data_IF_920107778747
#
_entry.id   IF_920107778747
#
_cell.length_a   1.000
_cell.length_b   1.000
_cell.length_c   1.000
_cell.angle_alpha   90.00
_cell.angle_beta   90.00
_cell.angle_gamma   90.00
#
_symmetry.space_group_name_H-M   'P 1'
#
loop_
_entity.id
_entity.type
_entity.pdbx_description
1 polymer ?
#
# COMPACT_ATOMS: atom_id res chain seq x y z
N UNK A 1 -85.09 12.32 21.25
CA UNK A 1 -83.47 12.83 22.05
C UNK A 1 -82.99 11.78 22.01
N UNK A 2 -81.47 11.42 21.79
CA UNK A 2 -80.38 10.34 21.64
C UNK A 2 -80.74 8.59 21.76
N UNK A 3 -80.64 8.16 20.51
CA UNK A 3 -79.35 7.48 20.67
C UNK A 3 -79.23 5.47 20.66
N UNK A 4 -78.99 4.84 19.99
CA UNK A 4 -77.88 4.22 20.11
C UNK A 4 -77.51 3.65 18.56
N UNK A 5 -76.67 3.62 18.03
CA UNK A 5 -75.72 3.28 16.96
C UNK A 5 -75.30 1.96 17.23
N UNK A 6 -75.58 0.58 16.45
CA UNK A 6 -74.50 -0.68 16.21
C UNK A 6 -73.97 -0.55 14.82
N UNK A 7 -72.97 -0.56 14.68
CA UNK A 7 -71.14 -1.31 13.56
C UNK A 7 -71.59 -2.23 13.50
N UNK A 8 -71.82 -2.43 12.66
CA UNK A 8 -71.30 -4.19 12.36
C UNK A 8 -70.79 -3.82 11.57
N UNK A 9 -69.13 -4.30 11.86
CA UNK A 9 -67.76 -4.49 11.02
C UNK A 9 -67.97 -5.58 9.72
N UNK A 10 -67.57 -5.46 8.66
CA UNK A 10 -67.01 -6.49 7.65
C UNK A 10 -65.97 -5.95 6.99
N UNK A 11 -64.62 -6.68 7.18
CA UNK A 11 -63.60 -6.39 7.07
C UNK A 11 -62.89 -6.53 5.61
N UNK A 12 -62.65 -5.89 4.44
CA UNK A 12 -62.67 -5.43 3.42
C UNK A 12 -60.73 -5.69 3.26
N UNK A 13 -60.83 -6.85 2.63
CA UNK A 13 -59.44 -7.45 2.56
C UNK A 13 -58.90 -6.76 1.69
N UNK A 14 -58.49 -5.63 1.36
CA UNK A 14 -57.42 -4.45 0.18
C UNK A 14 -56.49 -5.35 0.06
N UNK A 15 -56.52 -6.45 -0.63
CA UNK A 15 -55.71 -7.05 -2.01
C UNK A 15 -54.54 -6.13 -2.22
N UNK A 16 -53.82 -5.63 -1.70
CA UNK A 16 -52.78 -4.66 -2.27
C UNK A 16 -51.82 -5.16 -3.74
N UNK A 17 -52.78 -4.63 -4.57
CA UNK A 17 -52.03 -4.48 -6.22
C UNK A 17 -50.72 -4.16 -5.55
N UNK A 18 -50.06 -5.10 -6.05
CA UNK A 18 -48.65 -4.81 -6.57
C UNK A 18 -48.29 -4.60 -7.87
N UNK A 19 -48.12 -3.36 -8.02
CA UNK A 19 -48.58 -2.96 -9.59
C UNK A 19 -47.02 -3.19 -9.83
N UNK A 20 -47.05 -4.39 -10.77
CA UNK A 20 -45.70 -4.76 -11.51
C UNK A 20 -45.08 -3.32 -11.76
N UNK A 21 -43.32 -3.32 -11.69
CA UNK A 21 -42.57 -2.63 -11.84
C UNK A 21 -43.18 -1.96 -14.05
N UNK A 22 -42.88 -0.52 -13.57
CA UNK A 22 -43.69 -0.04 -15.19
C UNK A 22 -42.22 -0.03 -16.00
N UNK A 23 -42.30 -0.92 -16.68
CA UNK A 23 -41.12 -1.41 -18.05
C UNK A 23 -40.92 -0.49 -18.99
N UNK A 24 -39.74 0.07 -19.47
CA UNK A 24 -39.69 0.86 -20.68
C UNK A 24 -40.02 -0.72 -21.81
N UNK A 25 -40.48 0.50 -23.13
CA UNK A 25 -40.29 -0.10 -23.98
C UNK A 25 -39.60 -0.89 -24.84
N UNK A 26 -39.07 -2.20 -25.60
CA UNK A 26 -38.56 -2.52 -25.93
C UNK A 26 -37.61 -1.71 -27.46
N UNK A 27 -38.28 -0.90 -27.87
CA UNK A 27 -38.34 0.47 -28.60
C UNK A 27 -37.21 1.24 -27.94
N UNK A 28 -37.62 1.40 -27.08
CA UNK A 28 -36.96 2.66 -26.35
C UNK A 28 -35.31 2.39 -25.65
N UNK A 29 -35.45 1.40 -25.39
CA UNK A 29 -34.21 0.31 -24.90
C UNK A 29 -33.43 0.14 -26.34
N UNK A 30 -33.52 -0.19 -27.40
CA UNK A 30 -32.94 -0.62 -28.56
C UNK A 30 -32.50 0.93 -29.10
N UNK A 31 -33.15 1.55 -28.88
CA UNK A 31 -32.38 3.30 -29.73
C UNK A 31 -31.40 3.60 -28.03
N UNK A 32 -31.87 3.35 -27.15
CA UNK A 32 -31.04 3.98 -25.99
C UNK A 32 -29.88 3.26 -26.29
N UNK A 33 -29.74 2.18 -26.56
CA UNK A 33 -28.58 0.97 -26.44
C UNK A 33 -28.03 1.54 -27.65
N UNK A 34 -28.62 1.63 -29.10
CA UNK A 34 -27.88 2.23 -30.41
C UNK A 34 -26.76 3.29 -29.90
N UNK A 35 -27.43 4.06 -29.83
CA UNK A 35 -26.40 5.30 -29.50
C UNK A 35 -25.57 5.16 -28.65
N UNK A 36 -25.42 4.71 -27.47
CA UNK A 36 -24.85 4.53 -25.90
C UNK A 36 -23.38 3.04 -26.56
N UNK A 37 -23.71 1.99 -27.58
CA UNK A 37 -22.70 1.69 -27.97
C UNK A 37 -21.89 2.79 -28.83
N UNK A 38 -22.87 3.31 -29.69
CA UNK A 38 -21.94 4.23 -30.85
C UNK A 38 -20.78 5.38 -29.42
N UNK A 39 -21.28 5.60 -29.01
CA UNK A 39 -20.58 6.45 -27.70
C UNK A 39 -19.78 6.09 -27.02
N UNK A 40 -19.92 4.87 -26.93
CA UNK A 40 -18.84 3.68 -26.24
C UNK A 40 -17.69 3.67 -26.94
N UNK A 41 -17.99 3.08 -28.34
CA UNK A 41 -16.94 2.99 -29.19
C UNK A 41 -16.08 4.48 -29.91
N UNK A 42 -16.71 5.60 -29.67
CA UNK A 42 -16.28 6.67 -29.76
C UNK A 42 -15.31 7.14 -28.57
N UNK A 43 -15.39 6.89 -27.46
CA UNK A 43 -14.82 6.89 -26.42
C UNK A 43 -13.42 5.83 -26.27
N UNK A 44 -13.57 4.74 -26.93
CA UNK A 44 -12.36 3.81 -27.04
C UNK A 44 -11.48 3.90 -28.09
N UNK A 45 -12.28 4.48 -29.12
CA UNK A 45 -11.28 5.29 -30.40
C UNK A 45 -10.59 6.06 -30.01
N UNK A 46 -10.89 7.49 -29.51
CA UNK A 46 -10.59 8.43 -28.61
C UNK A 46 -9.56 8.39 -27.81
N UNK A 47 -9.41 7.10 -27.27
CA UNK A 47 -8.46 6.68 -25.68
C UNK A 47 -9.11 7.13 -24.63
N UNK A 48 -10.53 7.60 -25.02
CA UNK A 48 -11.34 9.12 -24.02
C UNK A 48 -11.09 10.12 -23.79
N UNK A 49 -9.82 10.36 -23.94
CA UNK A 49 -9.45 12.05 -24.98
C UNK A 49 -10.45 13.25 -24.27
N UNK A 50 -10.22 13.90 -23.38
CA UNK A 50 -11.19 14.87 -22.77
C UNK A 50 -11.93 16.29 -23.97
N UNK A 51 -10.52 16.63 -24.83
CA UNK A 51 -10.39 17.34 -25.75
C UNK A 51 -11.30 16.70 -27.29
N UNK A 52 -11.95 15.48 -27.17
CA UNK A 52 -12.39 15.27 -28.60
C UNK A 52 -13.95 15.51 -28.32
N UNK A 53 -14.60 15.80 -29.91
CA UNK A 53 -15.74 15.91 -29.16
C UNK A 53 -16.56 14.42 -29.55
N UNK A 54 -17.27 14.43 -28.92
CA UNK A 54 -18.41 13.05 -28.75
C UNK A 54 -19.95 13.62 -29.86
N UNK A 55 -19.75 12.75 -30.97
CA UNK A 55 -20.93 12.84 -31.39
C UNK A 55 -22.34 12.34 -30.89
N UNK A 56 -21.97 11.18 -30.49
CA UNK A 56 -23.78 10.22 -30.11
C UNK A 56 -23.43 10.36 -28.72
N UNK A 57 -22.87 11.33 -27.97
CA UNK A 57 -22.68 11.95 -25.97
C UNK A 57 -24.17 12.14 -25.80
N UNK A 58 -24.48 13.27 -26.01
CA UNK A 58 -25.58 14.06 -25.58
C UNK A 58 -26.90 13.77 -25.90
N UNK A 59 -26.98 12.46 -26.69
CA UNK A 59 -28.26 11.73 -27.61
C UNK A 59 -28.15 10.50 -27.12
N UNK A 60 -27.29 9.73 -26.39
CA UNK A 60 -27.28 8.55 -25.15
C UNK A 60 -27.45 9.10 -24.51
N UNK A 61 -26.91 10.23 -23.72
CA UNK A 61 -27.15 10.52 -22.12
C UNK A 61 -28.47 11.04 -21.61
N UNK A 62 -28.67 11.76 -22.61
CA UNK A 62 -30.33 12.42 -22.88
C UNK A 62 -31.74 11.38 -22.79
N UNK A 63 -31.24 10.43 -23.90
CA UNK A 63 -32.61 9.22 -23.57
C UNK A 63 -32.44 8.23 -22.67
N UNK A 64 -31.10 7.89 -22.21
CA UNK A 64 -31.14 7.48 -21.08
C UNK A 64 -31.54 7.55 -19.87
N UNK A 65 -31.09 9.28 -19.68
CA UNK A 65 -32.09 9.93 -18.50
C UNK A 65 -33.52 9.71 -18.57
N UNK A 66 -34.04 9.99 -19.62
CA UNK A 66 -35.52 9.96 -19.51
C UNK A 66 -36.03 8.77 -19.04
N UNK A 67 -35.31 7.63 -19.74
CA UNK A 67 -35.81 6.35 -19.61
C UNK A 67 -35.56 6.36 -18.03
N UNK A 68 -34.63 6.84 -16.86
CA UNK A 68 -33.95 6.44 -15.62
C UNK A 68 -34.94 6.88 -14.92
N UNK A 69 -35.81 8.41 -15.32
CA UNK A 69 -36.57 9.30 -14.84
C UNK A 69 -37.88 8.42 -14.80
N UNK A 70 -38.47 7.86 -15.91
CA UNK A 70 -40.07 7.45 -16.32
C UNK A 70 -39.87 5.96 -15.68
N UNK A 71 -38.66 5.23 -15.40
CA UNK A 71 -38.83 3.34 -14.90
C UNK A 71 -37.00 3.34 -13.86
N UNK A 72 -37.22 4.22 -13.13
CA UNK A 72 -36.01 4.11 -12.17
C UNK A 72 -36.00 2.49 -11.54
N UNK A 73 -36.65 1.98 -11.74
CA UNK A 73 -36.93 0.47 -11.15
C UNK A 73 -36.50 -0.88 -12.09
N UNK A 74 -36.48 -0.26 -13.18
CA UNK A 74 -35.89 -0.87 -14.36
C UNK A 74 -34.78 -1.77 -14.78
N UNK A 75 -34.13 -2.85 -14.15
CA UNK A 75 -32.93 -3.54 -14.44
C UNK A 75 -32.41 -3.19 -15.46
N UNK A 76 -32.81 -3.65 -16.67
CA UNK A 76 -32.79 -3.54 -18.15
C UNK A 76 -32.21 -1.29 -18.24
N UNK A 77 -33.15 -0.68 -17.88
CA UNK A 77 -32.68 0.68 -17.62
C UNK A 77 -31.49 1.06 -16.91
N UNK A 78 -31.60 0.46 -15.91
CA UNK A 78 -30.34 0.43 -14.71
C UNK A 78 -29.08 -0.28 -15.17
N UNK A 79 -28.68 -0.78 -15.95
CA UNK A 79 -27.84 -1.35 -16.90
C UNK A 79 -27.56 -0.42 -17.65
N UNK A 80 -28.44 0.02 -18.51
CA UNK A 80 -28.16 1.09 -19.23
C UNK A 80 -27.40 2.67 -18.95
N UNK A 81 -27.67 2.74 -17.74
CA UNK A 81 -27.74 4.18 -16.99
C UNK A 81 -26.45 3.53 -16.59
N UNK A 82 -25.74 3.05 -15.90
CA UNK A 82 -24.62 2.29 -15.19
C UNK A 82 -23.54 1.85 -16.67
N UNK A 83 -23.52 1.72 -17.46
CA UNK A 83 -22.70 1.52 -19.11
C UNK A 83 -22.59 2.95 -19.42
N UNK A 84 -23.41 4.16 -19.38
CA UNK A 84 -23.15 5.45 -19.78
C UNK A 84 -22.79 5.69 -18.57
N UNK A 85 -23.05 5.78 -17.26
CA UNK A 85 -22.05 6.61 -16.41
C UNK A 85 -20.88 6.22 -16.59
N UNK A 86 -20.31 4.92 -16.99
CA UNK A 86 -18.83 4.83 -17.08
C UNK A 86 -18.24 4.63 -18.59
N UNK A 87 -19.39 4.87 -19.71
CA UNK A 87 -18.59 5.53 -20.73
C UNK A 87 -18.58 7.61 -20.56
N UNK A 88 -19.53 8.04 -19.91
CA UNK A 88 -19.16 9.55 -19.41
C UNK A 88 -17.65 9.92 -18.55
N UNK A 89 -17.42 8.84 -17.73
CA UNK A 89 -16.39 9.16 -16.99
C UNK A 89 -15.08 9.09 -18.04
N UNK A 90 -14.82 7.67 -18.85
CA UNK A 90 -13.84 7.29 -19.93
C UNK A 90 -13.75 8.62 -20.82
N UNK A 91 -14.74 9.39 -21.47
CA UNK A 91 -14.90 10.02 -22.27
C UNK A 91 -14.09 11.30 -21.56
N UNK A 92 -13.71 11.28 -20.26
CA UNK A 92 -12.52 12.59 -20.07
C UNK A 92 -11.20 12.41 -19.45
N UNK A 93 -10.97 11.16 -20.77
CA UNK A 93 -8.93 11.65 -21.47
C UNK A 93 -8.79 10.42 -20.16
N UNK A 94 -8.86 10.36 -18.60
CA UNK A 94 -8.10 9.65 -18.05
C UNK A 94 -8.86 9.07 -16.85
N UNK A 95 -9.40 8.08 -17.45
CA UNK A 95 -10.05 6.90 -16.45
C UNK A 95 -9.98 5.61 -17.06
N UNK A 96 -10.10 5.13 -16.18
CA UNK A 96 -9.99 3.18 -15.94
C UNK A 96 -11.07 2.70 -14.79
N UNK A 97 -11.76 1.88 -14.80
CA UNK A 97 -12.74 1.35 -14.12
C UNK A 97 -12.15 0.04 -13.20
N UNK A 98 -11.99 1.09 -11.72
CA UNK A 98 -11.59 -0.31 -10.91
C UNK A 98 -11.94 -1.28 -10.42
N UNK A 99 -11.85 -2.47 -10.99
CA UNK A 99 -12.17 -3.43 -10.27
C UNK A 99 -11.86 -4.00 -8.92
N UNK A 100 -13.37 -4.51 -8.09
CA UNK A 100 -12.88 -5.81 -6.62
C UNK A 100 -11.59 -6.43 -6.88
N UNK A 101 -11.05 -7.26 -7.96
CA UNK A 101 -10.27 -7.53 -8.26
C UNK A 101 -8.92 -6.95 -8.42
N UNK A 102 -8.80 -5.78 -8.51
CA UNK A 102 -7.48 -4.50 -8.30
C UNK A 102 -7.47 -4.34 -7.57
N UNK A 103 -7.94 -4.48 -6.65
CA UNK A 103 -7.97 -4.21 -5.12
C UNK A 103 -8.12 -4.75 -4.03
N UNK A 104 -8.20 -6.17 -4.51
CA UNK A 104 -8.34 -7.56 -3.28
C UNK A 104 -7.54 -7.31 -2.33
N UNK A 105 -5.96 -6.82 -2.75
CA UNK A 105 -4.77 -6.75 -1.81
C UNK A 105 -5.44 -5.95 -0.80
N UNK A 106 -6.10 -4.93 -1.12
CA UNK A 106 -6.29 -3.75 0.35
C UNK A 106 -7.51 -4.39 1.31
N UNK A 107 -8.26 -5.56 0.80
CA UNK A 107 -9.29 -5.98 1.73
C UNK A 107 -8.42 -6.97 2.49
N UNK A 108 -7.38 -7.65 1.77
CA UNK A 108 -6.99 -8.71 2.43
C UNK A 108 -6.12 -7.99 3.62
N UNK A 109 -5.52 -6.96 3.25
CA UNK A 109 -4.18 -6.09 4.03
C UNK A 109 -4.99 -5.76 5.42
N UNK A 110 -6.27 -5.41 5.11
CA UNK A 110 -7.01 -4.57 6.34
C UNK A 110 -7.47 -5.76 7.06
N UNK A 111 -7.77 -7.12 6.99
CA UNK A 111 -8.18 -8.13 7.65
C UNK A 111 -6.95 -8.98 8.39
N UNK A 112 -5.74 -8.29 7.76
CA UNK A 112 -4.62 -8.96 8.20
C UNK A 112 -4.19 -8.17 9.53
N UNK A 113 -4.27 -6.50 9.21
CA UNK A 113 -4.29 -5.45 10.29
C UNK A 113 -5.16 -6.41 11.35
N UNK A 114 -6.11 -5.88 10.71
CA UNK A 114 -7.30 -5.85 12.41
C UNK A 114 -6.84 -7.38 12.88
N UNK A 115 -6.40 -8.57 12.25
CA UNK A 115 -6.00 -9.74 12.63
C UNK A 115 -4.81 -9.34 13.97
N UNK A 116 -4.20 -8.58 13.74
CA UNK A 116 -2.89 -8.24 13.93
C UNK A 116 -2.72 -7.40 15.32
N UNK A 117 -3.73 -6.68 14.74
CA UNK A 117 -4.35 -5.34 15.74
C UNK A 117 -4.40 -6.21 17.32
N UNK A 118 -5.71 -7.24 17.12
CA UNK A 118 -6.14 -7.96 17.92
C UNK A 118 -5.19 -8.73 18.93
N UNK A 119 -4.55 -9.08 18.01
CA UNK A 119 -3.63 -10.00 18.91
C UNK A 119 -2.31 -9.36 19.88
N UNK A 120 -1.85 -7.94 19.03
CA UNK A 120 -1.42 -7.12 19.89
C UNK A 120 -1.50 -6.45 20.89
N UNK A 121 -2.79 -6.12 21.01
CA UNK A 121 -3.99 -5.70 22.22
C UNK A 121 -3.46 -6.59 22.88
N UNK A 122 -4.07 -7.52 22.71
CA UNK A 122 -3.84 -9.01 23.70
C UNK A 122 -2.60 -8.80 24.39
N UNK A 123 -1.65 -8.98 23.86
CA UNK A 123 -0.14 -9.13 23.96
C UNK A 123 0.39 -8.29 24.92
N UNK A 124 -0.10 -6.59 24.25
CA UNK A 124 -0.06 -5.53 25.19
C UNK A 124 -0.45 -5.78 26.87
N UNK A 125 -1.56 -6.20 26.43
CA UNK A 125 -2.41 -6.37 27.86
C UNK A 125 -1.27 -7.50 28.94
N UNK A 126 -1.60 -8.48 28.25
CA UNK A 126 -0.37 -9.73 28.65
C UNK A 126 0.77 -9.06 29.49
N UNK A 127 1.88 -8.43 28.47
CA UNK A 127 2.78 -7.86 29.18
C UNK A 127 3.30 -7.15 30.51
N UNK A 128 2.09 -6.27 30.54
CA UNK A 128 1.63 -5.19 31.84
C UNK A 128 1.04 -6.29 32.97
N UNK A 129 0.57 -7.45 32.42
CA UNK A 129 0.07 -8.37 34.26
C UNK A 129 0.66 -8.74 34.85
N UNK A 130 0.67 -8.55 36.35
CA UNK A 130 1.85 -9.24 37.21
C UNK A 130 2.71 -8.32 37.50
N UNK A 131 3.07 -7.52 36.57
CA UNK A 131 3.97 -6.00 36.90
C UNK A 131 3.44 -4.95 37.90
N UNK A 132 4.77 -4.53 39.01
CA UNK A 132 4.46 -2.96 39.10
C UNK A 132 4.84 -2.32 38.38
N UNK A 133 3.76 -1.04 37.67
CA UNK A 133 3.87 -0.59 37.06
C UNK A 133 3.51 0.87 37.27
N UNK A 134 4.74 1.67 37.58
CA UNK A 134 4.35 2.92 37.90
C UNK A 134 2.93 3.71 37.19
N UNK A 135 2.07 3.85 37.90
CA UNK A 135 1.16 4.49 37.21
C UNK A 135 1.23 5.95 37.37
N UNK A 136 2.02 6.53 37.34
CA UNK A 136 2.77 7.87 37.20
C UNK A 136 3.76 8.22 37.41
N UNK A 137 3.96 9.39 36.22
CA UNK A 137 5.32 10.60 35.55
C UNK A 137 5.80 10.10 36.71
N UNK A 138 6.95 9.78 37.50
CA UNK A 138 7.53 10.46 38.78
C UNK A 138 8.27 11.74 38.65
N UNK A 139 8.07 12.49 39.60
CA UNK A 139 8.49 14.20 39.37
C UNK A 139 9.97 14.18 39.25
N UNK A 140 10.44 15.02 38.72
CA UNK A 140 11.90 15.62 38.06
C UNK A 140 13.08 15.59 38.97
N UNK A 141 13.84 14.19 38.54
CA UNK A 141 14.97 13.91 39.51
C UNK A 141 15.50 14.89 40.31
N UNK A 142 15.74 14.53 41.57
CA UNK A 142 16.35 15.82 42.75
C UNK A 142 17.21 14.87 43.39
N UNK A 143 18.68 15.02 42.94
CA UNK A 143 19.81 14.55 42.69
C UNK A 143 20.32 14.62 44.69
N UNK A 144 19.99 15.24 45.16
CA UNK A 144 19.93 15.86 47.02
C UNK A 144 18.73 15.05 47.76
N UNK A 145 17.71 14.45 47.23
CA UNK A 145 16.62 14.36 48.15
C UNK A 145 15.86 12.78 47.55
N UNK A 146 16.39 12.27 46.45
CA UNK A 146 16.22 10.91 46.15
C UNK A 146 16.30 9.69 47.67
N UNK A 147 15.77 9.62 48.11
CA UNK A 147 15.96 8.32 48.97
C UNK A 147 15.67 7.04 48.35
N UNK A 148 16.33 5.84 48.54
CA UNK A 148 15.77 4.63 48.20
C UNK A 148 14.55 4.18 47.80
N UNK A 149 13.59 4.72 48.48
CA UNK A 149 12.19 4.52 48.28
C UNK A 149 11.44 5.07 47.25
N UNK A 150 11.93 6.64 47.01
CA UNK A 150 12.05 7.47 45.98
C UNK A 150 12.41 7.20 44.45
N UNK A 151 13.51 5.94 44.62
CA UNK A 151 14.48 6.43 43.48
C UNK A 151 13.42 4.89 42.41
N UNK A 152 13.00 5.28 41.16
CA UNK A 152 12.43 4.65 40.85
C UNK A 152 12.82 3.48 40.01
N UNK A 153 14.48 3.54 40.22
CA UNK A 153 15.43 2.72 39.42
C UNK A 153 14.49 0.92 39.30
N UNK A 154 15.04 0.85 38.69
CA UNK A 154 14.52 -0.98 38.24
C UNK A 154 12.98 -1.13 38.42
N UNK A 155 12.00 0.07 38.46
CA UNK A 155 10.73 -0.52 38.21
C UNK A 155 10.03 -0.11 36.89
N UNK A 156 9.33 -0.87 36.65
CA UNK A 156 8.41 -0.82 35.00
C UNK A 156 7.79 0.75 35.17
N UNK A 157 8.06 1.49 33.52
CA UNK A 157 7.09 2.25 33.42
C UNK A 157 6.28 2.13 32.30
N UNK A 158 5.10 2.78 31.68
CA UNK A 158 4.33 2.73 30.70
C UNK A 158 4.39 4.43 30.10
N UNK A 159 5.09 4.62 29.30
CA UNK A 159 5.51 5.90 28.67
C UNK A 159 4.90 6.07 27.39
N UNK A 160 3.47 6.84 27.35
CA UNK A 160 2.70 6.71 26.02
C UNK A 160 3.76 7.99 25.12
N UNK A 161 3.00 8.34 24.14
CA UNK A 161 3.47 9.76 23.62
C UNK A 161 4.68 9.78 23.10
N UNK A 162 5.70 8.69 23.00
CA UNK A 162 6.92 8.61 22.58
C UNK A 162 7.26 8.80 20.83
N UNK A 163 7.13 9.60 20.21
CA UNK A 163 7.49 10.18 19.44
C UNK A 163 9.12 9.91 18.51
N UNK A 164 9.17 9.32 17.14
CA UNK A 164 10.18 8.86 16.53
C UNK A 164 10.18 9.33 15.12
N UNK A 165 11.33 9.87 14.68
CA UNK A 165 12.28 10.51 14.90
C UNK A 165 12.40 11.74 15.48
N UNK A 166 11.19 12.45 15.90
CA UNK A 166 10.78 13.43 16.48
C UNK A 166 11.31 13.46 17.98
N UNK A 167 11.94 14.11 18.44
CA UNK A 167 12.48 14.45 19.90
C UNK A 167 13.66 13.52 20.18
N UNK A 168 13.88 13.31 18.87
CA UNK A 168 15.45 12.48 19.00
C UNK A 168 16.47 13.38 19.18
N UNK A 169 17.22 13.15 20.37
CA UNK A 169 18.78 14.00 20.66
C UNK A 169 19.84 12.72 20.84
N UNK A 170 21.06 13.59 20.56
CA UNK A 170 22.20 12.59 20.91
C UNK A 170 22.80 13.22 22.05
N UNK A 171 22.88 12.79 23.47
CA UNK A 171 23.14 13.31 24.46
C UNK A 171 24.54 12.87 25.11
N UNK A 172 25.23 13.29 26.66
CA UNK A 172 26.47 12.84 26.46
C UNK A 172 26.36 11.74 26.99
N UNK A 173 25.12 10.92 27.28
CA UNK A 173 25.23 9.61 27.34
C UNK A 173 24.88 8.26 26.80
N UNK A 174 24.01 8.61 25.68
CA UNK A 174 23.65 7.92 24.76
C UNK A 174 22.99 8.53 23.61
N UNK A 175 21.92 8.10 23.06
CA UNK A 175 20.85 8.96 22.35
C UNK A 175 19.41 8.59 22.73
N UNK A 176 18.68 9.49 22.69
CA UNK A 176 17.73 9.26 23.59
C UNK A 176 16.26 9.86 22.56
N UNK A 177 15.13 9.58 23.36
CA UNK A 177 14.16 10.19 22.83
C UNK A 177 13.62 10.73 24.13
N UNK A 178 13.38 12.22 24.16
CA UNK A 178 12.97 12.80 25.38
C UNK A 178 11.25 12.81 25.42
N UNK A 179 10.72 12.23 26.45
CA UNK A 179 9.49 12.37 26.63
C UNK A 179 8.79 13.22 28.07
N UNK A 180 8.05 14.25 28.21
CA UNK A 180 7.49 14.94 29.60
C UNK A 180 8.07 16.20 29.17
N UNK A 181 7.92 17.13 30.39
CA UNK A 181 7.87 18.80 30.27
C UNK A 181 8.88 18.93 31.81
N UNK A 182 9.43 20.17 31.87
CA UNK A 182 9.95 20.27 33.20
C UNK A 182 8.96 20.46 34.32
N UNK A 183 7.75 21.17 34.41
CA UNK A 183 6.57 20.41 35.44
C UNK A 183 6.13 18.96 35.45
N UNK A 184 6.53 17.95 34.83
CA UNK A 184 6.17 16.65 35.53
C UNK A 184 7.35 15.48 35.26
N UNK A 185 8.63 16.55 34.88
CA UNK A 185 9.64 15.42 35.21
C UNK A 185 10.09 14.81 33.42
N UNK A 186 11.57 14.57 33.41
CA UNK A 186 11.89 14.03 32.01
C UNK A 186 11.59 12.76 31.64
N UNK A 187 11.79 12.49 31.17
CA UNK A 187 12.09 10.79 30.42
C UNK A 187 12.80 10.41 30.07
N UNK A 188 14.48 10.26 29.35
CA UNK A 188 15.07 9.59 28.22
C UNK A 188 14.73 8.37 27.70
N UNK A 189 14.28 7.85 26.51
CA UNK A 189 14.34 6.51 26.30
C UNK A 189 15.24 6.34 25.20
N UNK A 190 15.86 5.31 26.20
CA UNK A 190 17.32 5.09 25.12
C UNK A 190 17.24 4.10 23.72
N UNK A 191 17.47 4.85 22.88
CA UNK A 191 17.57 4.47 21.75
C UNK A 191 18.97 3.76 20.95
N UNK A 192 19.93 3.52 21.57
CA UNK A 192 21.19 3.87 20.93
C UNK A 192 21.36 2.25 20.74
N UNK A 193 20.67 1.01 22.24
CA UNK A 193 20.52 -0.50 22.08
C UNK A 193 20.15 -1.11 21.59
N UNK A 194 20.23 -2.69 21.45
CA UNK A 194 19.04 -3.57 20.84
C UNK A 194 17.95 -3.33 21.20
N UNK A 195 17.64 -2.86 22.45
CA UNK A 195 16.58 -2.95 23.26
C UNK A 195 14.94 -1.70 22.64
N UNK A 196 16.02 -0.97 21.68
CA UNK A 196 15.06 -0.20 20.69
C UNK A 196 15.20 -0.93 19.32
N UNK A 197 16.10 -0.63 18.78
CA UNK A 197 17.08 -1.22 17.49
C UNK A 197 15.93 -2.93 17.35
N UNK A 198 16.00 -3.58 18.18
CA UNK A 198 15.44 -5.15 17.73
C UNK A 198 13.85 -4.83 17.57
N UNK A 199 12.57 -4.56 18.48
CA UNK A 199 11.64 -3.77 18.06
C UNK A 199 11.47 -3.52 17.91
N UNK A 200 11.96 -1.85 17.27
CA UNK A 200 11.83 -0.99 15.73
C UNK A 200 11.84 -1.60 14.66
N UNK A 201 13.25 -2.74 14.33
CA UNK A 201 13.32 -3.34 13.09
C UNK A 201 12.21 -4.25 12.89
N UNK A 202 11.47 -5.20 14.03
CA UNK A 202 10.25 -5.95 14.11
C UNK A 202 9.10 -4.88 13.44
N UNK A 203 8.95 -3.64 13.95
CA UNK A 203 7.85 -2.99 13.53
C UNK A 203 8.04 -2.50 12.10
N UNK A 204 9.20 -2.40 11.85
CA UNK A 204 9.26 -2.43 9.98
C UNK A 204 9.23 -3.39 9.19
N UNK A 205 9.10 -4.41 9.62
CA UNK A 205 9.31 -6.30 8.97
C UNK A 205 7.63 -5.90 8.43
N UNK A 206 7.17 -6.02 10.04
CA UNK A 206 5.55 -5.35 10.31
C UNK A 206 5.09 -4.73 9.39
N UNK A 207 5.23 -3.38 9.30
CA UNK A 207 4.99 -2.47 8.16
C UNK A 207 5.04 -3.53 6.63
N UNK A 208 6.10 -3.68 6.50
CA UNK A 208 6.00 -4.67 5.29
C UNK A 208 5.46 -5.87 4.88
N UNK A 209 5.24 -6.29 5.96
CA UNK A 209 4.57 -7.90 5.41
C UNK A 209 3.34 -7.11 5.94
N UNK A 210 2.65 -6.72 6.80
CA UNK A 210 0.82 -6.56 7.26
C UNK A 210 0.57 -5.36 6.88
N UNK A 211 1.23 -4.34 7.46
CA UNK A 211 0.28 -3.30 7.64
C UNK A 211 1.08 -1.44 6.85
N UNK A 212 0.81 -1.73 5.33
CA UNK A 212 1.46 -0.45 4.73
C UNK A 212 1.30 0.65 4.96
N UNK A 213 0.43 0.98 6.20
CA UNK A 213 -0.42 2.06 6.12
C UNK A 213 0.68 2.84 7.36
N UNK A 214 0.90 2.62 7.93
CA UNK A 214 2.09 3.13 9.14
C UNK A 214 3.34 4.14 8.26
N UNK A 215 2.87 5.23 8.76
CA UNK A 215 3.96 6.35 8.40
C UNK A 215 5.50 5.54 8.82
N UNK A 216 6.11 7.19 8.53
CA UNK A 216 7.51 7.09 8.64
C UNK A 216 7.94 8.00 10.27
N UNK A 217 7.35 8.84 10.48
CA UNK A 217 6.82 9.51 11.81
C UNK A 217 5.81 8.55 12.63
N UNK A 218 6.56 7.44 13.65
CA UNK A 218 5.48 6.99 14.47
C UNK A 218 5.52 7.22 15.98
N UNK A 219 3.87 7.23 16.46
CA UNK A 219 4.04 7.32 18.17
C UNK A 219 3.74 6.02 18.76
N UNK A 220 4.53 5.66 19.56
CA UNK A 220 4.81 4.97 20.57
C UNK A 220 4.63 4.90 21.46
N UNK A 221 3.59 3.60 21.88
CA UNK A 221 3.94 3.69 23.76
C UNK A 221 4.64 2.60 23.99
N UNK A 222 6.02 2.77 25.24
CA UNK A 222 7.06 2.27 25.36
C UNK A 222 6.63 1.86 26.73
N UNK A 223 7.02 0.29 26.84
CA UNK A 223 7.30 -0.24 28.23
C UNK A 223 8.54 -0.57 28.46
N UNK A 224 9.08 -0.10 29.59
CA UNK A 224 10.44 -0.37 29.86
C UNK A 224 10.69 -0.79 31.61
N UNK A 225 11.75 -0.26 31.58
CA UNK A 225 12.63 -0.20 32.94
C UNK A 225 13.41 1.08 33.18
N UNK A 226 12.96 1.53 34.47
CA UNK A 226 14.01 2.82 34.49
C UNK A 226 15.23 2.50 35.10
N UNK A 227 16.61 2.66 34.32
CA UNK A 227 17.75 2.33 34.73
C UNK A 227 18.80 3.21 35.45
N UNK A 228 17.99 4.08 36.02
CA UNK A 228 18.67 5.47 36.44
C UNK A 228 18.65 6.85 35.84
N UNK A 229 19.11 8.09 36.77
CA UNK A 229 18.91 9.59 36.63
C UNK A 229 20.08 10.00 35.17
N UNK A 230 19.89 10.60 34.77
CA UNK A 230 20.70 11.25 33.70
C UNK A 230 20.40 12.72 33.35
N UNK A 231 21.55 13.62 33.20
CA UNK A 231 21.71 14.91 33.06
C UNK A 231 22.05 15.07 31.28
N UNK A 232 20.72 15.80 31.31
CA UNK A 232 21.25 15.86 29.81
C UNK A 232 20.44 16.97 28.61
N UNK A 233 20.65 17.62 27.90
CA UNK A 233 20.50 18.48 27.05
C UNK A 233 19.07 17.95 26.10
N UNK A 234 18.01 18.23 26.16
CA UNK A 234 16.76 17.44 25.95
C UNK A 234 16.31 18.16 24.33
N UNK A 235 16.53 17.69 23.24
CA UNK A 235 16.15 18.60 22.08
C UNK A 235 17.04 19.38 21.23
N UNK A 236 16.24 19.92 20.42
CA UNK A 236 17.12 20.87 19.58
C UNK A 236 17.49 22.36 20.40
N UNK A 237 19.20 22.35 20.42
CA UNK A 237 19.73 23.77 20.70
C UNK A 237 19.33 24.73 21.61
N UNK A 238 18.15 24.85 22.30
CA UNK A 238 17.70 26.11 22.79
C UNK A 238 16.88 25.35 24.32
N UNK A 239 17.45 24.10 24.18
CA UNK A 239 16.72 23.77 25.91
C UNK A 239 17.86 23.60 26.88
N UNK A 240 17.48 24.18 28.13
CA UNK A 240 18.58 23.80 28.71
C UNK A 240 18.83 23.00 29.74
N UNK A 241 20.27 22.26 30.56
CA UNK A 241 20.33 21.09 31.02
C UNK A 241 19.35 20.76 31.77
N UNK A 242 18.99 19.15 32.04
CA UNK A 242 17.46 18.98 32.43
C UNK A 242 17.71 17.51 32.75
N UNK A 243 17.38 17.02 34.31
CA UNK A 243 17.70 15.39 34.80
C UNK A 243 16.14 15.08 34.30
N UNK A 244 16.88 13.76 34.14
CA UNK A 244 15.63 12.89 33.44
C UNK A 244 15.95 11.95 34.00
N UNK A 245 14.72 10.79 34.01
CA UNK A 245 14.98 9.17 33.79
C UNK A 245 15.29 8.51 32.91
N UNK A 246 16.59 7.49 32.81
CA UNK A 246 16.81 6.72 31.66
C UNK A 246 15.64 5.72 31.90
N UNK A 247 15.13 5.72 30.75
CA UNK A 247 14.01 4.49 30.13
C UNK A 247 14.78 3.22 29.20
N UNK A 248 14.99 1.94 29.24
CA UNK A 248 15.21 1.04 28.79
C UNK A 248 14.08 0.48 28.08
N UNK A 249 14.19 0.78 27.01
CA UNK A 249 12.60 -0.44 26.48
C UNK A 249 12.70 -1.80 26.55
N UNK A 250 11.08 -2.44 26.81
CA UNK A 250 11.07 -3.92 26.80
C UNK A 250 10.25 -4.18 25.85
N UNK A 251 9.54 -3.08 25.38
CA UNK A 251 8.15 -3.67 23.90
C UNK A 251 8.15 -1.83 23.70
N UNK A 252 7.54 -1.56 22.38
CA UNK A 252 6.89 -0.94 21.51
C UNK A 252 5.77 -1.21 21.09
N UNK A 253 4.76 -0.35 21.55
CA UNK A 253 3.87 -0.28 21.06
C UNK A 253 3.17 1.07 20.70
N UNK A 254 2.39 0.78 19.07
CA UNK A 254 1.46 1.89 18.17
C UNK A 254 0.24 1.22 18.49
N UNK A 255 -0.64 2.08 18.99
CA UNK A 255 -2.09 1.74 19.32
C UNK A 255 -2.93 1.54 17.86
N UNK A 256 -3.95 0.17 18.66
CA UNK A 256 -4.29 -0.52 16.95
C UNK A 256 -3.67 -0.60 15.86
N UNK A 257 -2.40 -1.24 16.40
CA UNK A 257 -1.48 -1.83 15.11
C UNK A 257 -0.69 -3.01 15.57
N UNK A 258 0.03 -2.77 16.64
CA UNK A 258 1.14 -3.36 16.68
C UNK A 258 1.98 -3.47 18.32
N UNK A 259 2.11 -4.60 18.79
CA UNK A 259 3.38 -4.81 19.81
C UNK A 259 4.97 -5.48 19.18
N UNK A 260 5.48 -5.18 19.64
CA UNK A 260 7.15 -5.85 19.36
C UNK A 260 7.87 -5.68 20.23
N UNK A 261 8.25 -6.73 20.76
CA UNK A 261 9.08 -7.01 22.02
C UNK A 261 10.82 -7.38 21.70
N UNK A 262 11.38 -7.12 22.82
CA UNK A 262 12.79 -7.09 22.89
C UNK A 262 12.71 -8.73 22.93
N UNK A 263 13.87 -9.00 22.42
CA UNK A 263 14.23 -10.61 22.95
C UNK A 263 15.61 -10.98 22.41
N UNK A 264 16.87 -10.76 23.96
CA UNK A 264 18.20 -10.62 23.48
C UNK A 264 18.32 -12.05 22.89
N UNK A 265 17.63 -13.46 23.35
CA UNK A 265 17.93 -14.40 22.88
C UNK A 265 17.77 -15.00 21.21
N UNK A 266 16.59 -13.89 20.43
CA UNK A 266 16.10 -14.17 19.26
C UNK A 266 17.53 -13.14 18.24
N UNK A 267 17.69 -13.49 16.91
CA UNK A 267 18.51 -13.72 15.98
C UNK A 267 18.98 -11.87 15.55
N UNK A 268 17.69 -11.78 15.79
CA UNK A 268 16.95 -10.15 15.09
C UNK A 268 16.64 -9.32 16.07
N UNK A 269 17.13 -9.51 17.18
CA UNK A 269 16.45 -9.11 18.60
C UNK A 269 15.29 -8.45 19.01
N UNK A 270 14.44 -8.46 18.10
CA UNK A 270 13.42 -8.85 18.67
C UNK A 270 11.95 -8.86 17.14
N UNK A 271 10.87 -9.14 18.00
CA UNK A 271 9.54 -9.89 17.16
C UNK A 271 8.32 -9.07 17.24
N UNK A 272 7.53 -9.23 16.85
CA UNK A 272 6.23 -9.36 16.88
C UNK A 272 5.18 -10.23 17.38
N UNK A 273 4.37 -10.50 18.02
CA UNK A 273 3.73 -11.53 17.45
C UNK A 273 3.10 -12.12 16.56
N UNK A 274 3.39 -13.67 16.55
CA UNK A 274 2.80 -14.31 15.90
C UNK A 274 3.71 -14.29 14.11
N UNK A 275 4.57 -13.22 14.05
CA UNK A 275 5.56 -12.65 13.23
C UNK A 275 5.93 -14.00 11.76
N UNK A 276 6.17 -15.39 12.69
CA UNK A 276 6.71 -16.39 12.17
C UNK A 276 5.50 -17.12 11.10
N UNK A 277 4.17 -16.46 10.71
CA UNK A 277 2.52 -17.09 10.79
C UNK A 277 2.60 -15.93 9.62
N UNK A 278 2.59 -15.21 9.64
CA UNK A 278 2.64 -14.39 8.28
C UNK A 278 2.87 -14.60 7.22
N UNK A 279 4.01 -15.37 6.64
CA UNK A 279 4.43 -15.74 5.31
C UNK A 279 3.25 -17.15 5.27
N UNK A 280 3.05 -18.04 5.56
CA UNK A 280 1.80 -18.81 5.70
C UNK A 280 0.36 -18.30 5.24
N UNK A 281 -0.23 -17.23 5.91
CA UNK A 281 -1.24 -16.43 5.57
C UNK A 281 -1.46 -16.14 4.27
N UNK A 282 -0.26 -15.38 3.83
CA UNK A 282 0.17 -14.96 3.16
C UNK A 282 0.43 -15.81 1.29
N UNK A 283 0.88 -16.92 1.98
CA UNK A 283 0.60 -17.69 0.35
C UNK A 283 -0.55 -17.95 -0.03
N UNK A 284 -1.61 -18.37 0.91
CA UNK A 284 -2.66 -18.37 0.36
C UNK A 284 -3.45 -17.04 -0.94
N UNK A 285 -2.96 -16.07 -0.75
CA UNK A 285 -3.43 -14.62 -1.58
C UNK A 285 -2.74 -14.37 -2.72
N UNK A 286 -0.91 -15.23 -2.66
CA UNK A 286 -0.82 -14.51 -3.92
C UNK A 286 -1.33 -14.91 -4.87
N UNK A 287 -1.43 -14.42 -5.94
CA UNK A 287 -1.94 -14.48 -7.52
C UNK A 287 -1.11 -15.17 -8.41
N UNK A 288 0.09 -14.57 -8.18
CA UNK A 288 1.22 -14.99 -9.04
C UNK A 288 2.77 -15.67 -7.89
N UNK A 289 3.04 -16.58 -8.21
CA UNK A 289 3.96 -17.08 -7.85
C UNK A 289 5.13 -17.27 -8.19
N UNK A 290 5.92 -17.17 -9.57
CA UNK A 290 6.58 -17.36 -10.58
C UNK A 290 6.25 -16.27 -11.14
N UNK A 291 8.32 -15.80 -12.07
CA UNK A 291 7.78 -15.06 -13.45
C UNK A 291 8.07 -15.97 -14.60
N UNK A 292 6.95 -16.50 -15.35
CA UNK A 292 6.73 -16.86 -16.38
C UNK A 292 8.18 -16.66 -17.50
N UNK A 293 9.15 -17.55 -18.38
CA UNK A 293 10.44 -17.27 -19.12
C UNK A 293 9.87 -16.80 -20.02
N UNK A 294 8.39 -16.86 -20.60
CA UNK A 294 8.58 -16.30 -21.95
C UNK A 294 7.30 -15.19 -21.86
N UNK A 295 7.44 -14.66 -20.58
CA UNK A 295 6.47 -13.40 -20.30
C UNK A 295 6.83 -12.42 -21.15
N UNK A 296 5.67 -11.50 -21.98
CA UNK A 296 6.02 -10.40 -22.46
C UNK A 296 6.97 -9.18 -21.55
N UNK A 297 7.55 -7.90 -21.90
CA UNK A 297 7.66 -7.09 -20.65
C UNK A 297 6.37 -6.80 -20.08
N UNK A 298 5.33 -6.12 -20.89
CA UNK A 298 4.19 -5.77 -20.40
C UNK A 298 3.61 -6.96 -19.15
N UNK A 299 3.79 -8.29 -19.25
CA UNK A 299 3.46 -9.24 -18.58
C UNK A 299 4.29 -9.16 -16.97
N UNK A 300 5.73 -8.86 -17.17
CA UNK A 300 6.55 -8.59 -16.46
C UNK A 300 6.25 -7.39 -15.31
N UNK A 301 6.08 -6.49 -15.82
CA UNK A 301 5.57 -5.25 -15.06
C UNK A 301 4.44 -5.78 -14.80
N UNK A 302 3.45 -6.81 -14.61
CA UNK A 302 1.88 -6.93 -14.27
C UNK A 302 2.38 -7.58 -13.20
N UNK A 303 2.96 -8.66 -12.91
CA UNK A 303 3.78 -9.27 -12.64
C UNK A 303 4.16 -8.37 -10.70
N UNK A 304 5.50 -7.89 -11.76
CA UNK A 304 6.21 -6.81 -10.74
C UNK A 304 5.06 -5.98 -9.73
N UNK A 305 4.57 -5.31 -10.23
CA UNK A 305 3.21 -4.44 -9.69
C UNK A 305 2.75 -5.64 -8.58
N UNK A 306 1.76 -6.74 -9.29
CA UNK A 306 1.18 -7.80 -8.37
C UNK A 306 2.18 -7.89 -7.16
N UNK A 307 3.33 -8.41 -7.57
CA UNK A 307 4.16 -8.44 -6.35
C UNK A 307 4.39 -7.45 -5.77
N UNK A 308 4.02 -6.30 -5.82
CA UNK A 308 3.99 -5.16 -4.74
C UNK A 308 2.72 -5.03 -3.68
N UNK A 309 1.63 -5.46 -4.38
CA UNK A 309 0.45 -5.48 -4.28
C UNK A 309 0.06 -6.35 -3.13
N UNK A 310 0.67 -7.42 -3.47
CA UNK A 310 0.40 -8.92 -2.76
C UNK A 310 1.74 -8.83 -1.14
N UNK A 311 2.49 -7.79 -1.14
CA UNK A 311 4.04 -7.63 -0.80
C UNK A 311 4.16 -9.18 -0.79
N UNK A 312 4.60 -9.49 -1.85
CA UNK A 312 5.32 -10.74 -2.21
C UNK A 312 6.85 -9.96 -2.41
N UNK A 313 7.65 -10.36 -1.37
CA UNK A 313 9.32 -9.42 -1.89
C UNK A 313 9.95 -10.51 -2.66
N UNK A 314 9.91 -11.81 -2.26
CA UNK A 314 10.73 -12.98 -3.19
C UNK A 314 10.52 -12.73 -4.97
N UNK A 315 8.84 -12.67 -5.37
CA UNK A 315 8.62 -12.44 -6.60
C UNK A 315 9.34 -11.03 -6.91
N UNK A 316 9.01 -10.28 -6.18
CA UNK A 316 9.22 -8.70 -6.43
C UNK A 316 10.66 -8.91 -6.90
N UNK A 317 11.79 -9.52 -5.99
CA UNK A 317 13.08 -9.59 -6.50
C UNK A 317 13.15 -10.23 -7.90
N UNK A 318 12.42 -11.29 -8.16
CA UNK A 318 12.86 -12.40 -9.10
C UNK A 318 12.15 -11.50 -10.75
N UNK A 319 11.30 -10.41 -10.62
CA UNK A 319 11.22 -9.52 -11.40
C UNK A 319 12.39 -8.57 -12.01
N UNK A 320 13.27 -8.33 -11.38
CA UNK A 320 14.41 -7.16 -11.27
C UNK A 320 15.94 -7.91 -11.81
N UNK A 321 16.56 -7.99 -12.52
CA UNK A 321 17.59 -7.73 -13.27
C UNK A 321 18.72 -7.91 -11.89
N UNK A 322 19.10 -9.92 -11.98
CA UNK A 322 19.80 -9.58 -10.71
C UNK A 322 21.22 -8.71 -10.23
N UNK A 323 21.32 -8.63 -11.79
CA UNK A 323 22.87 -7.60 -11.44
C UNK A 323 22.68 -6.50 -10.63
N UNK A 324 21.43 -6.11 -10.50
CA UNK A 324 21.13 -4.81 -9.32
C UNK A 324 20.37 -4.79 -7.99
N UNK A 325 21.02 -5.90 -7.84
CA UNK A 325 21.18 -6.75 -6.14
C UNK A 325 22.04 -7.66 -5.75
N UNK A 326 23.19 -7.58 -6.36
CA UNK A 326 24.33 -8.37 -6.49
C UNK A 326 24.97 -8.15 -4.72
N UNK A 327 25.12 -6.61 -4.24
CA UNK A 327 25.98 -6.59 -3.13
C UNK A 327 24.87 -6.02 -1.83
N UNK A 328 25.36 -6.49 -0.82
CA UNK A 328 24.62 -5.72 0.03
C UNK A 328 24.19 -4.10 0.43
N UNK A 329 24.26 -3.22 -0.19
CA UNK A 329 24.09 -1.87 0.08
C UNK A 329 23.34 -1.99 -1.43
N UNK A 330 22.98 -2.93 -2.53
CA UNK A 330 22.18 -2.50 -3.36
C UNK A 330 20.55 -3.72 -3.16
N UNK A 331 20.98 -4.72 -2.33
CA UNK A 331 20.07 -5.26 -1.94
C UNK A 331 18.97 -4.60 -0.70
N UNK A 332 19.95 -3.33 0.26
CA UNK A 332 19.09 -2.25 0.69
C UNK A 332 18.21 -1.31 0.16
N UNK A 333 19.20 -0.89 -1.12
CA UNK A 333 18.49 -0.14 -1.85
C UNK A 333 17.14 -0.41 -2.16
N UNK A 334 17.19 -1.37 -2.80
CA UNK A 334 15.64 -2.66 -3.38
C UNK A 334 14.96 -2.57 -2.27
N UNK A 335 15.52 -2.96 -0.97
CA UNK A 335 14.87 -2.86 -0.27
C UNK A 335 13.98 -1.33 0.17
N UNK A 336 14.31 -0.15 0.05
CA UNK A 336 13.87 0.74 0.64
C UNK A 336 12.83 0.96 -0.91
N UNK A 337 13.06 0.70 -1.73
CA UNK A 337 12.36 1.20 -3.03
C UNK A 337 11.14 0.53 -3.29
N UNK A 338 11.15 -1.25 -2.54
CA UNK A 338 9.70 -1.84 -2.26
C UNK A 338 9.05 -1.07 -1.47
N UNK A 339 10.01 -0.05 -0.19
CA UNK A 339 8.88 0.44 0.99
C UNK A 339 7.90 1.61 -0.01
N UNK A 340 8.86 2.26 -0.88
CA UNK A 340 8.38 3.59 -1.20
C UNK A 340 7.36 2.99 -2.25
N UNK A 341 7.25 1.86 -3.02
CA UNK A 341 6.46 1.26 -3.78
C UNK A 341 5.11 1.06 -3.13
N UNK A 342 4.63 0.21 -2.12
CA UNK A 342 3.88 0.02 -1.09
C UNK A 342 3.15 1.68 -0.90
N UNK A 343 3.99 2.17 -0.12
CA UNK A 343 3.97 3.85 0.28
C UNK A 343 2.72 4.29 -1.02
N UNK A 344 3.33 4.55 -2.43
CA UNK A 344 2.42 5.26 -2.97
C UNK A 344 1.07 4.49 -3.50
N UNK A 345 1.01 2.91 -3.46
CA UNK A 345 -0.06 1.97 -3.78
C UNK A 345 -0.92 2.19 -2.77
N UNK A 346 -0.64 2.89 -1.80
CA UNK A 346 -1.61 3.30 -0.42
C UNK A 346 -2.25 4.61 -0.34
N UNK A 347 -1.37 5.62 -0.78
CA UNK A 347 -1.76 7.12 -0.35
C UNK A 347 -1.84 7.89 -1.93
N UNK A 348 -1.03 7.41 -3.23
CA UNK A 348 -1.13 7.93 -4.29
C UNK A 348 -2.21 6.97 -5.42
N UNK A 349 -2.25 6.04 -5.69
CA UNK A 349 -2.87 5.39 -6.94
C UNK A 349 -2.96 3.58 -6.30
N UNK A 350 -4.08 3.49 -6.88
CA UNK A 350 -4.14 1.55 -6.21
C UNK A 350 -4.00 0.49 -7.44
N UNK A 351 -3.93 0.89 -8.15
CA UNK A 351 -3.37 0.21 -9.73
C UNK A 351 -2.89 1.50 -10.91
N UNK A 352 -1.87 0.34 -12.00
CA UNK A 352 -1.43 0.66 -13.04
C UNK A 352 -1.73 -0.10 -13.78
N UNK A 353 -1.67 0.58 -15.41
CA UNK A 353 -1.17 -0.45 -16.59
C UNK A 353 -0.47 -0.18 -17.27
N UNK A 354 -0.11 -1.48 -18.13
CA UNK A 354 1.19 -1.23 -18.98
C UNK A 354 0.87 -1.71 -20.50
N UNK A 355 1.63 -0.70 -21.57
CA UNK A 355 1.01 -0.77 -22.98
C UNK A 355 2.68 -0.08 -23.64
N UNK A 356 2.77 0.07 -24.82
CA UNK A 356 3.22 0.74 -25.60
C UNK A 356 4.67 0.16 -25.48
N UNK A 357 5.15 -0.95 -25.34
CA UNK A 357 6.07 -1.43 -25.37
C UNK A 357 6.67 -1.47 -26.63
N UNK A 358 8.18 -1.02 -26.42
CA UNK A 358 9.06 -0.58 -27.86
C UNK A 358 10.61 -1.92 -27.55
N UNK A 359 10.79 -2.56 -28.34
CA UNK A 359 11.80 -3.75 -28.26
C UNK A 359 12.98 -3.26 -29.12
N UNK A 360 14.06 -2.96 -28.51
CA UNK A 360 15.59 -2.82 -29.36
C UNK A 360 17.23 -3.53 -29.18
N UNK A 361 17.70 -3.97 -30.20
CA UNK A 361 18.83 -4.78 -29.88
C UNK A 361 19.86 -3.34 -29.42
N UNK A 362 20.45 -3.98 -28.23
CA UNK A 362 20.99 -3.05 -27.77
C UNK A 362 22.85 -3.22 -27.91
N UNK A 363 22.88 -4.71 -27.99
CA UNK A 363 24.21 -5.18 -28.68
C UNK A 363 24.19 -6.45 -29.40
N UNK A 364 24.73 -7.03 -29.85
CA UNK A 364 24.80 -8.35 -30.61
C UNK A 364 23.63 -7.95 -31.92
N UNK A 365 23.87 -8.85 -32.85
CA UNK A 365 23.11 -8.49 -34.08
C UNK A 365 21.84 -8.32 -33.93
N UNK A 366 21.08 -7.94 -34.51
CA UNK A 366 20.02 -7.42 -35.15
C UNK A 366 19.42 -7.75 -35.92
N UNK A 367 18.49 -9.31 -35.69
CA UNK A 367 17.89 -10.11 -36.93
C UNK A 367 16.69 -9.22 -37.56
N UNK A 368 16.47 -8.07 -36.94
CA UNK A 368 15.28 -7.21 -37.53
C UNK A 368 15.56 -6.17 -38.18
N UNK A 369 17.16 -5.83 -37.96
CA UNK A 369 17.62 -4.83 -39.09
C UNK A 369 17.58 -4.99 -40.45
N UNK A 370 16.62 -4.79 -41.21
CA UNK A 370 16.24 -5.04 -42.10
C UNK A 370 17.40 -3.98 -43.29
N UNK A 371 18.05 -3.11 -42.64
CA UNK A 371 19.47 -2.44 -43.76
C UNK A 371 20.33 -3.34 -44.03
N UNK A 372 20.91 -3.29 -42.67
CA UNK A 372 22.11 -4.20 -42.56
C UNK A 372 21.83 -5.98 -42.89
N UNK A 373 21.01 -6.75 -42.42
CA UNK A 373 20.53 -7.61 -43.01
C UNK A 373 20.28 -7.74 -44.54
N UNK A 374 20.17 -6.58 -45.30
CA UNK A 374 19.99 -6.79 -46.47
C UNK A 374 21.51 -6.97 -47.47
N UNK A 375 22.35 -6.83 -47.14
CA UNK A 375 23.59 -6.58 -47.71
C UNK A 375 24.87 -7.54 -46.82
N UNK A 376 23.83 -8.78 -46.13
CA UNK A 376 24.72 -9.62 -45.66
C UNK A 376 24.08 -10.82 -46.35
N UNK A 377 24.97 -11.50 -46.60
CA UNK A 377 24.76 -13.27 -46.62
C UNK A 377 24.83 -14.19 -45.33
N UNK A 378 23.91 -15.23 -45.77
CA UNK A 378 23.94 -16.23 -44.00
C UNK A 378 24.75 -16.39 -43.73
N UNK A 379 26.17 -16.43 -44.43
CA UNK A 379 27.79 -17.23 -43.52
C UNK A 379 28.19 -16.48 -43.03
N UNK A 380 27.94 -14.61 -43.44
CA UNK A 380 28.11 -13.41 -43.25
C UNK A 380 27.25 -13.04 -41.61
N UNK A 381 25.88 -13.41 -41.79
CA UNK A 381 24.81 -12.95 -40.66
C UNK A 381 25.40 -13.79 -39.12
N UNK A 382 25.82 -15.46 -39.63
CA UNK A 382 26.52 -16.38 -38.70
C UNK A 382 27.57 -15.68 -38.28
N UNK A 383 28.89 -15.38 -38.96
CA UNK A 383 30.07 -14.52 -38.47
C UNK A 383 30.00 -13.16 -37.98
N UNK A 384 28.88 -12.35 -38.00
CA UNK A 384 28.81 -11.36 -37.01
C UNK A 384 28.04 -11.78 -35.56
N UNK A 385 27.02 -12.73 -35.64
CA UNK A 385 26.48 -13.46 -34.71
C UNK A 385 27.48 -13.83 -33.51
N UNK A 386 28.85 -14.46 -33.73
CA UNK A 386 29.50 -14.94 -33.18
C UNK A 386 30.78 -14.11 -33.00
N UNK A 387 30.96 -12.65 -33.31
CA UNK A 387 31.97 -11.50 -33.30
C UNK A 387 31.19 -10.70 -32.40
N UNK A 388 30.14 -10.33 -32.31
CA UNK A 388 29.17 -9.42 -31.55
C UNK A 388 28.88 -9.80 -30.42
N UNK A 389 28.66 -11.15 -30.61
CA UNK A 389 28.65 -11.89 -28.86
C UNK A 389 27.30 -11.54 -28.20
N UNK A 390 27.26 -12.32 -27.05
CA UNK A 390 25.66 -12.61 -26.40
C UNK A 390 24.80 -11.28 -26.48
N UNK A 391 23.78 -11.66 -27.40
CA UNK A 391 22.40 -10.29 -27.84
C UNK A 391 21.65 -10.25 -26.36
N UNK A 392 21.70 -8.73 -26.45
CA UNK A 392 21.19 -7.33 -25.42
C UNK A 392 20.20 -7.12 -25.96
N UNK A 393 18.73 -7.18 -25.09
CA UNK A 393 17.28 -6.28 -25.79
C UNK A 393 17.16 -5.84 -24.62
N UNK A 394 16.50 -4.42 -24.54
CA UNK A 394 15.87 -3.43 -23.86
C UNK A 394 14.97 -3.32 -24.96
N UNK A 395 13.72 -3.38 -23.64
CA UNK A 395 12.00 -2.83 -23.88
C UNK A 395 11.66 -1.69 -23.12
N UNK A 396 11.13 -1.06 -23.64
CA UNK A 396 10.40 0.38 -23.05
C UNK A 396 9.20 0.38 -22.89
N UNK A 397 8.47 0.43 -21.23
CA UNK A 397 7.03 -0.08 -21.25
C UNK A 397 7.13 1.22 -20.93
N UNK A 398 5.66 1.60 -21.00
CA UNK A 398 5.02 2.95 -20.41
C UNK A 398 3.54 2.38 -19.58
N UNK A 399 3.81 2.69 -18.42
CA UNK A 399 2.81 2.70 -17.25
C UNK A 399 1.85 3.94 -17.32
N UNK A 400 0.81 3.47 -17.22
CA UNK A 400 -0.70 4.79 -16.71
C UNK A 400 -0.97 4.13 -15.07
N UNK A 401 -0.58 5.13 -13.59
CA UNK A 401 -1.32 4.98 -12.96
C UNK A 401 -2.67 5.36 -12.55
N UNK A 402 -3.74 4.66 -11.51
CA UNK A 402 -5.04 4.88 -11.18
C UNK A 402 -5.27 5.04 -9.83
N UNK A 403 -6.12 5.98 -9.36
CA UNK A 403 -6.77 5.90 -7.74
C UNK A 403 -7.63 5.43 -7.91
N UNK A 404 -8.04 5.64 -7.02
CA UNK A 404 -9.44 4.46 -6.34
C UNK A 404 -10.41 4.79 -7.03
N UNK A 405 -10.50 5.86 -7.18
CA UNK A 405 -12.13 6.19 -8.17
C UNK A 405 -11.60 6.27 -9.53
N UNK A 406 -10.50 5.34 -10.05
CA UNK A 406 -10.21 5.18 -11.27
C UNK A 406 -9.60 6.39 -12.27
N UNK A 407 -9.18 7.91 -11.70
CA UNK A 407 -8.79 8.67 -12.22
C UNK A 407 -7.39 8.64 -12.29
N UNK A 408 -6.45 8.95 -13.53
CA UNK A 408 -5.22 8.64 -13.83
C UNK A 408 -4.70 9.21 -12.80
N UNK A 409 -3.33 9.37 -12.16
CA UNK A 409 -2.19 10.02 -11.41
C UNK A 409 -1.32 10.07 -12.04
N UNK A 410 -0.74 11.25 -12.47
CA UNK A 410 0.22 12.06 -13.23
C UNK A 410 0.15 11.75 -14.53
N UNK A 411 1.61 11.86 -15.03
CA UNK A 411 2.18 11.26 -16.67
C UNK A 411 2.22 9.73 -16.72
N UNK A 412 2.65 9.12 -17.96
CA UNK A 412 2.92 8.13 -18.42
C UNK A 412 4.32 7.88 -18.34
N UNK A 413 4.51 6.70 -16.88
CA UNK A 413 6.04 6.82 -16.56
C UNK A 413 6.43 5.79 -17.77
N UNK A 414 7.92 6.28 -17.98
CA UNK A 414 8.69 4.82 -18.67
C UNK A 414 9.28 3.86 -18.07
N UNK A 415 8.97 2.68 -18.13
CA UNK A 415 10.47 1.45 -17.76
C UNK A 415 10.87 0.97 -18.65
N UNK A 416 12.18 0.51 -17.86
CA UNK A 416 13.50 -0.13 -19.12
C UNK A 416 13.10 -1.72 -18.46
N UNK A 417 13.37 -2.86 -19.79
CA UNK A 417 13.83 -4.18 -19.00
C UNK A 417 14.82 -4.64 -19.87
N UNK A 418 15.25 -5.54 -19.61
CA UNK A 418 16.63 -6.14 -20.10
C UNK A 418 16.41 -7.76 -20.65
N UNK A 419 16.72 -8.14 -21.07
CA UNK A 419 17.12 -9.53 -21.91
C UNK A 419 18.16 -9.71 -22.33
N UNK A 420 18.67 -11.06 -22.02
CA UNK A 420 20.39 -11.50 -22.41
C UNK A 420 19.74 -12.69 -22.88
N UNK A 421 20.72 -13.12 -24.40
CA UNK A 421 20.70 -14.42 -24.76
C UNK A 421 19.54 -15.24 -25.33
N UNK A 422 18.48 -14.13 -24.95
CA UNK A 422 16.91 -14.59 -25.49
C UNK A 422 16.08 -15.10 -24.30
N UNK A 423 16.76 -14.83 -23.12
CA UNK A 423 16.26 -15.56 -21.80
C UNK A 423 14.81 -14.99 -21.64
N UNK A 424 14.57 -14.41 -20.39
CA UNK A 424 13.79 -14.03 -19.90
C UNK A 424 13.86 -12.39 -19.71
N UNK A 425 12.62 -11.46 -19.91
CA UNK A 425 12.71 -10.22 -19.78
C UNK A 425 12.48 -10.27 -18.06
N UNK A 426 13.69 -8.79 -17.69
CA UNK A 426 13.90 -8.25 -16.50
C UNK A 426 13.68 -6.78 -16.00
N UNK A 427 13.20 -6.16 -14.93
CA UNK A 427 13.07 -4.88 -14.80
C UNK A 427 14.83 -4.79 -14.32
N UNK A 428 15.09 -3.29 -15.27
CA UNK A 428 16.34 -3.03 -15.24
C UNK A 428 16.17 -1.25 -14.32
N UNK A 429 14.94 -0.45 -14.33
CA UNK A 429 14.81 0.30 -13.20
C UNK A 429 13.70 0.18 -12.56
N UNK A 430 13.49 -0.30 -11.20
CA UNK A 430 12.76 -0.98 -10.23
C UNK A 430 13.00 0.39 -9.59
N UNK A 431 13.46 1.04 -9.62
CA UNK A 431 13.54 2.14 -8.90
C UNK A 431 12.56 3.58 -8.91
N UNK A 432 11.91 3.70 -7.53
CA UNK A 432 10.60 4.74 -8.31
C UNK A 432 11.38 6.18 -8.54
N UNK A 433 11.14 6.94 -9.66
CA UNK A 433 11.40 8.07 -10.07
C UNK A 433 10.74 9.21 -9.34
N UNK A 434 11.59 10.18 -8.48
CA UNK A 434 10.77 10.99 -7.93
C UNK A 434 10.33 12.28 -8.78
#
# INVERSE_FOLDING_TARGET
MMKKVHFALLPLLAVSAYAEPQKASTRDLGYAEFYLKEFEAEVRRSQGSANTMYRSKNDALNRIQTLMKTYPQDPAVQALYERARVALMKSKGNYNQITPAMVAYLNNEKQLREKYAQLSETRWKELQQGRDILAKVFPTVDPLKNTPETDPTEKTIVLPDVKYPDNQFVGASGEYIVVGKPSTGFYFVNIGGREWLGPYEAIKRFRREVDGSLGDSLNFTVLGKITGPAFEIPGNRRTNMAWGWVVEPEALYIDGHIVAVFDASHDKSGSFVEEDKVAGIKEGWYTERTVPENATPERVMEIFLTAIKEKNYELYRQCINPERYKTETAESLLRYHWDLHQQRLHGEYVHATFSDTKISVVKGHDDKNDLENFFLDDAQRDHLIKMEGEKVEHATVKSQAFDANGKQVGVKNVHKLIRKGGGRWYVDDYEIRF
#
